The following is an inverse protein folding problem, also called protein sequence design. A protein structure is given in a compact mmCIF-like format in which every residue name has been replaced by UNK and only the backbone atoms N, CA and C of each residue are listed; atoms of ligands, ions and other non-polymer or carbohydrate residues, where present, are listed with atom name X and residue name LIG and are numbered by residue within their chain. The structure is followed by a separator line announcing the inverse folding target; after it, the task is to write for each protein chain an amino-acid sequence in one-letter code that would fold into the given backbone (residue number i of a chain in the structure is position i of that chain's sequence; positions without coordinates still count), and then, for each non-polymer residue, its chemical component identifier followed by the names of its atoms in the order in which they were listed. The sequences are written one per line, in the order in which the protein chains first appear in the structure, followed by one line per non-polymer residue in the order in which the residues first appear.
data_IF_423141825652
#
_entry.id   IF_423141825652
#
_cell.length_a   1.000
_cell.length_b   1.000
_cell.length_c   1.000
_cell.angle_alpha   90.00
_cell.angle_beta   90.00
_cell.angle_gamma   90.00
#
_symmetry.space_group_name_H-M   'P 1'
#
loop_
_entity.id
_entity.type
_entity.pdbx_description
1 polymer ?
#
# COMPACT_ATOMS: atom_id res chain seq x y z
N UNK A 1 1.36 -28.67 3.04
CA UNK A 1 -0.08 -27.75 3.68
C UNK A 1 -0.99 -27.49 2.95
N UNK A 2 -2.11 -28.20 3.47
CA UNK A 2 -3.84 -27.61 3.20
C UNK A 2 -4.13 -26.10 3.40
N UNK A 3 -4.21 -25.24 2.42
CA UNK A 3 -4.47 -23.81 3.34
C UNK A 3 -5.62 -23.79 3.13
N UNK A 4 -6.41 -24.33 2.68
CA UNK A 4 -7.79 -24.14 2.61
C UNK A 4 -8.55 -25.69 3.12
N UNK A 5 -9.08 -25.81 4.22
CA UNK A 5 -9.66 -27.15 4.65
C UNK A 5 -10.54 -27.60 3.51
N UNK A 6 -11.07 -28.94 3.70
CA UNK A 6 -12.41 -29.32 2.90
C UNK A 6 -13.34 -28.81 3.60
N UNK A 7 -13.71 -28.16 4.49
CA UNK A 7 -14.76 -27.34 4.90
C UNK A 7 -15.09 -25.96 4.73
N UNK A 8 -14.09 -25.67 3.59
CA UNK A 8 -13.68 -24.46 3.18
C UNK A 8 -13.50 -23.19 4.09
N UNK A 9 -12.61 -23.29 5.26
CA UNK A 9 -11.78 -22.53 6.25
C UNK A 9 -10.40 -22.46 5.54
N UNK A 10 -9.83 -21.55 5.84
CA UNK A 10 -8.63 -21.37 5.75
C UNK A 10 -7.89 -21.71 7.32
N UNK A 11 -6.56 -21.19 7.20
CA UNK A 11 -5.64 -21.31 8.35
C UNK A 11 -5.93 -20.59 9.70
N UNK A 12 -6.81 -19.29 9.28
CA UNK A 12 -7.10 -18.45 10.33
C UNK A 12 -8.67 -19.03 10.18
N UNK A 13 -9.06 -19.69 10.06
CA UNK A 13 -10.72 -19.77 10.31
C UNK A 13 -11.65 -18.92 9.82
N UNK A 14 -10.91 -17.94 8.38
CA UNK A 14 -11.82 -17.64 7.54
C UNK A 14 -11.95 -18.04 6.56
N UNK A 15 -13.10 -17.52 5.84
CA UNK A 15 -13.35 -18.06 4.43
C UNK A 15 -12.63 -17.30 3.29
N UNK A 16 -12.84 -17.77 1.81
CA UNK A 16 -11.98 -16.98 0.46
C UNK A 16 -12.35 -15.63 0.54
N UNK A 17 -13.17 -15.08 0.59
CA UNK A 17 -14.13 -14.26 0.38
C UNK A 17 -13.93 -13.37 1.74
N UNK A 18 -13.22 -13.68 2.35
CA UNK A 18 -13.49 -12.86 3.74
C UNK A 18 -11.90 -12.20 4.19
N UNK A 19 -12.24 -10.80 4.22
CA UNK A 19 -10.90 -9.81 4.90
C UNK A 19 -11.06 -9.81 6.27
N UNK A 20 -9.44 -9.66 6.46
CA UNK A 20 -9.24 -9.91 7.91
C UNK A 20 -9.69 -8.46 8.69
N UNK A 21 -9.84 -8.74 10.51
CA UNK A 21 -10.57 -7.56 11.07
C UNK A 21 -9.26 -5.98 10.57
N UNK A 22 -10.15 -4.77 9.92
CA UNK A 22 -9.65 -3.51 9.23
C UNK A 22 -9.69 -2.43 10.57
N UNK A 23 -8.73 -1.82 11.15
CA UNK A 23 -8.66 -1.10 11.91
C UNK A 23 -7.91 0.41 11.54
N UNK A 24 -8.24 1.46 11.82
CA UNK A 24 -7.59 2.93 11.08
C UNK A 24 -8.17 4.01 12.04
N UNK A 25 -6.80 4.99 12.24
CA UNK A 25 -6.97 5.96 13.47
C UNK A 25 -6.52 6.90 12.08
N UNK A 26 -7.07 8.44 12.53
CA UNK A 26 -6.26 9.45 12.04
C UNK A 26 -5.76 10.40 12.91
N UNK A 27 -4.72 11.44 12.51
CA UNK A 27 -4.60 12.34 13.33
C UNK A 27 -3.33 11.79 14.85
N UNK A 28 -2.80 10.52 14.02
CA UNK A 28 -1.99 10.02 15.16
C UNK A 28 -0.82 10.65 15.45
N UNK A 29 -0.11 11.67 14.36
CA UNK A 29 1.16 12.18 14.23
C UNK A 29 0.88 13.58 14.66
N UNK A 30 0.82 14.22 15.79
CA UNK A 30 0.41 15.74 15.97
C UNK A 30 1.33 16.91 15.33
N UNK A 31 2.47 16.22 14.93
CA UNK A 31 3.53 17.37 13.91
C UNK A 31 3.07 17.22 12.93
N UNK A 32 3.05 16.15 11.86
CA UNK A 32 2.59 16.63 10.48
C UNK A 32 1.02 17.01 10.13
N UNK A 33 1.36 17.28 8.77
CA UNK A 33 -0.13 18.04 8.52
C UNK A 33 -1.62 17.43 8.37
N UNK A 34 -0.62 15.99 7.96
CA UNK A 34 -1.98 14.63 8.35
C UNK A 34 -1.28 13.42 8.12
N UNK A 35 -2.22 12.44 9.23
CA UNK A 35 -1.59 11.06 9.09
C UNK A 35 -2.35 10.44 9.60
N UNK A 36 -2.14 9.30 9.74
CA UNK A 36 -3.15 7.78 9.70
C UNK A 36 -2.20 6.37 10.01
N UNK A 37 -2.87 5.75 11.19
CA UNK A 37 -2.26 4.56 11.51
C UNK A 37 -3.00 3.65 11.22
N UNK A 38 -2.81 2.71 10.16
CA UNK A 38 -3.92 1.22 9.88
C UNK A 38 -3.28 -0.22 10.09
N UNK A 39 -4.39 -0.76 10.83
CA UNK A 39 -3.83 -1.97 10.67
C UNK A 39 -4.93 -3.00 10.09
N UNK A 40 -4.56 -4.36 9.52
CA UNK A 40 -5.16 -4.96 8.90
C UNK A 40 -4.96 -6.34 9.19
N UNK A 41 -5.44 -7.01 10.32
CA UNK A 41 -5.47 -8.18 11.16
C UNK A 41 -3.56 -7.92 12.09
N UNK A 42 -2.81 -8.47 11.69
CA UNK A 42 -1.51 -7.94 12.32
C UNK A 42 -0.54 -6.95 11.60
N UNK A 43 -0.83 -6.34 10.47
CA UNK A 43 0.11 -5.76 9.51
C UNK A 43 -0.52 -4.60 10.07
N UNK A 44 0.62 -3.74 10.96
CA UNK A 44 0.16 -1.92 11.30
C UNK A 44 1.57 -1.23 10.19
N UNK A 45 0.74 -0.12 9.96
CA UNK A 45 1.35 0.71 8.94
C UNK A 45 0.81 2.25 9.13
N UNK A 46 1.83 3.20 9.55
CA UNK A 46 1.96 4.41 9.99
C UNK A 46 2.05 5.35 8.99
N UNK A 47 0.91 6.30 8.23
CA UNK A 47 1.70 7.43 6.93
C UNK A 47 1.35 8.55 7.31
N UNK A 48 2.67 9.65 7.69
CA UNK A 48 2.36 10.84 7.91
C UNK A 48 2.91 11.90 6.73
N UNK A 49 1.97 12.77 6.25
CA UNK A 49 2.31 13.49 5.30
C UNK A 49 2.59 15.15 5.57
N UNK A 50 3.13 15.78 4.81
CA UNK A 50 4.16 17.27 4.65
C UNK A 50 3.54 18.32 3.51
N UNK A 51 2.95 18.64 3.91
CA UNK A 51 2.37 19.49 2.67
C UNK A 51 0.78 19.98 2.98
N UNK A 52 0.85 20.72 1.66
CA UNK A 52 1.40 21.44 0.83
C UNK A 52 2.45 22.57 1.17
N UNK A 53 3.28 22.34 0.77
CA UNK A 53 4.60 23.14 1.39
C UNK A 53 5.30 23.97 0.20
N UNK A 54 6.16 24.71 0.24
CA UNK A 54 7.16 25.39 -0.80
C UNK A 54 7.99 24.85 -0.81
N UNK A 55 8.51 24.22 -2.32
CA UNK A 55 8.87 23.40 -2.94
C UNK A 55 10.58 23.56 -2.50
N UNK A 56 11.31 23.16 -2.10
CA UNK A 56 12.61 23.64 -0.96
C UNK A 56 13.68 23.23 -2.44
N UNK A 57 13.81 22.61 -3.49
CA UNK A 57 14.52 22.79 -4.57
C UNK A 57 13.91 23.30 -5.97
N UNK A 58 14.16 24.48 -6.05
CA UNK A 58 13.56 25.71 -7.38
C UNK A 58 13.90 24.87 -8.72
N UNK A 59 14.96 23.88 -8.89
CA UNK A 59 15.17 22.81 -9.83
C UNK A 59 13.95 21.61 -10.24
N UNK A 60 13.09 21.37 -9.11
CA UNK A 60 12.04 20.56 -8.98
C UNK A 60 10.70 21.03 -9.15
N UNK A 61 10.97 22.47 -9.37
CA UNK A 61 9.30 23.12 -8.96
C UNK A 61 8.62 22.84 -10.24
N UNK A 62 7.59 22.40 -10.38
CA UNK A 62 6.67 22.20 -11.17
C UNK A 62 5.68 23.63 -11.01
N UNK A 63 6.05 24.48 -12.06
CA UNK A 63 4.98 25.65 -12.22
C UNK A 63 3.33 25.59 -12.03
N UNK A 64 2.98 24.13 -12.70
CA UNK A 64 1.56 23.75 -13.23
C UNK A 64 0.89 22.78 -12.18
N UNK A 65 1.61 22.11 -11.96
CA UNK A 65 1.28 21.20 -10.38
C UNK A 65 2.09 21.16 -9.40
N UNK A 66 1.41 20.40 -8.04
CA UNK A 66 2.09 19.97 -7.02
C UNK A 66 3.16 18.88 -7.11
N UNK A 67 4.29 18.96 -6.98
CA UNK A 67 5.12 17.83 -6.61
C UNK A 67 5.60 16.75 -5.73
N UNK A 68 4.29 15.52 -5.97
CA UNK A 68 4.07 14.84 -4.45
C UNK A 68 5.53 13.72 -4.88
N UNK A 69 6.03 13.25 -3.46
CA UNK A 69 6.90 12.64 -3.15
C UNK A 69 6.67 11.54 -2.36
N UNK A 70 6.65 10.33 -2.13
CA UNK A 70 6.89 9.31 -1.35
C UNK A 70 7.86 8.66 -1.13
N UNK A 71 8.23 8.36 0.22
CA UNK A 71 9.23 7.35 0.62
C UNK A 71 8.28 6.19 1.59
N UNK A 72 8.62 5.35 1.36
CA UNK A 72 8.25 3.94 1.91
C UNK A 72 9.65 3.39 3.05
N UNK A 73 9.47 2.75 3.86
CA UNK A 73 10.01 2.46 5.20
C UNK A 73 9.53 0.82 5.62
N UNK A 74 10.07 0.32 6.19
CA UNK A 74 9.92 -1.15 6.34
C UNK A 74 10.61 -1.44 7.99
N UNK A 75 10.21 -1.42 8.89
CA UNK A 75 10.73 -1.53 10.36
C UNK A 75 11.68 -2.69 10.63
N UNK A 76 13.00 -2.70 10.91
CA UNK A 76 13.50 -3.80 11.04
C UNK A 76 13.57 -4.84 11.68
N UNK A 77 12.45 -4.46 12.65
CA UNK A 77 11.28 -5.27 13.53
C UNK A 77 10.21 -6.19 12.93
N UNK A 78 9.69 -5.03 11.77
CA UNK A 78 8.84 -5.68 11.03
C UNK A 78 8.37 -7.10 10.90
N UNK A 79 9.38 -7.76 10.49
CA UNK A 79 9.26 -9.40 10.19
C UNK A 79 10.28 -10.54 11.14
N UNK A 80 9.30 -11.63 11.00
CA UNK A 80 10.00 -12.79 12.14
C UNK A 80 11.86 -12.54 12.24
N UNK A 81 11.78 -12.60 11.24
CA UNK A 81 13.43 -12.43 11.10
C UNK A 81 13.99 -10.91 10.97
N UNK A 82 15.03 -10.75 11.82
CA UNK A 82 15.59 -9.14 11.97
C UNK A 82 16.26 -8.89 10.49
N UNK A 83 15.63 -8.22 9.78
CA UNK A 83 15.81 -7.64 7.95
C UNK A 83 17.40 -6.59 8.16
N UNK A 84 18.66 -6.94 8.25
CA UNK A 84 19.45 -5.39 8.28
C UNK A 84 18.89 -5.07 6.57
N UNK A 85 18.36 -3.85 7.11
CA UNK A 85 18.41 -3.02 5.61
C UNK A 85 19.75 -3.14 4.89
N UNK A 86 19.96 -3.08 3.51
CA UNK A 86 21.02 -2.84 2.65
C UNK A 86 20.40 -1.59 2.33
N UNK A 87 21.52 -0.06 2.33
CA UNK A 87 21.26 0.77 2.42
C UNK A 87 20.81 0.57 0.44
N UNK A 88 19.87 1.13 -0.16
CA UNK A 88 19.19 1.44 -1.50
C UNK A 88 18.87 0.28 -1.60
N UNK A 89 17.35 -0.37 -0.71
CA UNK A 89 16.55 -1.09 -1.09
C UNK A 89 16.05 -1.12 -2.47
N UNK A 90 16.08 -1.87 -3.44
CA UNK A 90 15.43 -1.24 -4.82
C UNK A 90 14.00 -1.69 -4.44
N UNK A 91 13.77 -3.03 -3.65
CA UNK A 91 12.33 -3.31 -3.13
C UNK A 91 11.54 -1.80 -2.84
N UNK A 92 11.72 -1.36 -1.91
CA UNK A 92 11.66 0.04 -0.89
C UNK A 92 11.47 1.17 -1.71
N UNK A 93 12.38 1.32 -2.73
CA UNK A 93 12.25 2.37 -4.44
C UNK A 93 11.26 2.04 -4.87
N UNK A 94 10.54 0.71 -5.58
CA UNK A 94 9.45 0.13 -6.43
C UNK A 94 8.45 0.38 -5.52
N UNK A 95 8.29 -0.01 -4.51
CA UNK A 95 7.23 0.27 -3.72
C UNK A 95 6.94 2.17 -3.29
N UNK A 96 8.10 2.58 -2.86
CA UNK A 96 7.81 3.84 -3.03
C UNK A 96 7.20 4.90 -4.49
N UNK A 97 7.60 4.30 -4.99
CA UNK A 97 7.24 4.27 -6.83
C UNK A 97 5.88 4.46 -7.13
N UNK A 98 5.69 3.20 -6.70
CA UNK A 98 4.02 2.46 -6.66
C UNK A 98 3.10 3.40 -6.37
N UNK A 99 3.38 3.86 -4.74
CA UNK A 99 2.27 4.57 -4.10
C UNK A 99 2.49 6.02 -4.74
N UNK A 100 3.60 6.29 -4.77
CA UNK A 100 3.69 7.57 -5.73
C UNK A 100 2.80 7.87 -6.62
N UNK A 101 2.74 7.24 -7.72
CA UNK A 101 2.06 7.04 -9.12
C UNK A 101 0.72 6.53 -8.59
N UNK A 102 0.12 6.27 -7.45
CA UNK A 102 -1.30 5.95 -6.86
C UNK A 102 -1.88 7.00 -6.79
N UNK A 103 -1.43 7.64 -5.62
CA UNK A 103 -1.54 8.55 -5.15
C UNK A 103 -1.53 10.24 -5.90
N UNK A 104 -0.13 10.48 -7.16
CA UNK A 104 -0.47 11.16 -7.99
C UNK A 104 -1.87 11.28 -8.57
N UNK A 105 -2.33 9.69 -9.17
CA UNK A 105 -3.34 10.08 -9.91
C UNK A 105 -4.65 10.37 -9.01
N UNK A 106 -4.62 10.79 -8.00
CA UNK A 106 -5.86 11.25 -7.25
C UNK A 106 -6.11 12.12 -6.68
N UNK A 107 -4.55 12.86 -6.30
CA UNK A 107 -4.45 13.81 -6.34
C UNK A 107 -4.83 14.92 -6.72
N UNK A 108 -5.26 16.06 -6.76
CA UNK A 108 -6.11 17.17 -7.57
C UNK A 108 -4.51 17.75 -7.57
N UNK A 109 -3.56 18.08 -7.83
CA UNK A 109 -2.01 18.15 -8.37
C UNK A 109 -2.14 19.55 -8.88
N UNK A 110 -3.29 20.28 -10.02
CA UNK A 110 -3.26 21.31 -10.58
C UNK A 110 -3.86 22.37 -9.67
N UNK A 111 -4.78 22.35 -8.35
CA UNK A 111 -5.04 23.48 -7.56
C UNK A 111 -4.07 23.75 -6.62
N UNK A 112 -2.51 23.22 -6.62
CA UNK A 112 -1.47 23.42 -6.15
C UNK A 112 -0.43 23.45 -6.68
N UNK A 113 -0.06 24.38 -7.61
CA UNK A 113 0.59 24.97 -8.39
C UNK A 113 1.90 25.22 -7.38
N UNK A 114 3.41 25.15 -7.74
CA UNK A 114 4.10 25.34 -6.89
C UNK A 114 4.57 24.72 -5.53
N UNK A 115 3.40 23.84 -5.26
CA UNK A 115 3.35 23.35 -3.85
C UNK A 115 4.39 21.38 -3.95
N UNK A 116 4.82 21.27 -2.88
CA UNK A 116 5.25 19.98 -2.52
C UNK A 116 4.42 19.29 -1.46
N UNK A 117 4.38 17.85 -1.56
CA UNK A 117 3.81 17.40 -0.87
C UNK A 117 4.67 15.95 -0.43
N UNK A 118 4.45 15.85 0.66
CA UNK A 118 6.09 14.40 0.85
C UNK A 118 4.82 13.92 2.00
N UNK A 119 4.73 12.58 1.02
CA UNK A 119 4.15 11.00 1.84
C UNK A 119 4.87 10.35 2.06
N UNK A 120 4.51 10.20 3.97
CA UNK A 120 6.30 8.84 4.65
C UNK A 120 5.43 8.30 4.98
N UNK A 121 5.47 6.87 4.41
CA UNK A 121 4.84 5.48 4.95
C UNK A 121 5.39 4.31 5.44
N UNK A 122 5.37 4.18 6.69
CA UNK A 122 5.93 3.50 7.80
C UNK A 122 5.55 2.15 8.24
N UNK A 123 5.97 0.75 7.50
CA UNK A 123 5.12 -0.38 8.13
C UNK A 123 5.92 -0.75 9.66
N UNK A 124 5.44 -0.70 10.80
CA UNK A 124 5.76 -1.42 12.00
C UNK A 124 5.77 -2.72 11.96
N UNK A 125 4.40 -3.57 11.73
CA UNK A 125 4.68 -4.75 11.44
C UNK A 125 3.65 -5.47 10.10
N UNK A 126 4.67 -6.60 9.61
CA UNK A 126 4.02 -6.99 8.26
C UNK A 126 3.59 -8.13 8.74
N UNK A 127 2.26 -8.42 8.57
CA UNK A 127 1.80 -9.91 8.12
C UNK A 127 1.20 -10.05 6.69
N UNK A 128 1.60 -9.53 6.02
CA UNK A 128 1.04 -9.95 4.29
C UNK A 128 -0.05 -8.92 4.04
N UNK A 129 -0.14 -8.29 2.83
CA UNK A 129 -0.75 -7.36 2.52
C UNK A 129 -0.40 -5.48 2.43
N UNK A 130 1.37 -5.94 2.68
CA UNK A 130 1.66 -4.52 3.27
C UNK A 130 1.50 -3.65 1.95
N UNK A 131 1.45 -3.89 1.12
CA UNK A 131 1.59 -2.70 -0.16
C UNK A 131 0.11 -2.12 -0.35
N UNK A 132 -1.16 -2.99 0.20
CA UNK A 132 -2.57 -2.89 0.18
C UNK A 132 -2.54 -1.51 1.28
N UNK A 133 -1.99 -2.28 2.60
CA UNK A 133 -2.18 -1.60 3.49
C UNK A 133 -1.70 -0.25 3.51
N UNK A 134 -0.47 0.17 2.64
CA UNK A 134 0.32 1.48 2.77
C UNK A 134 -0.36 2.28 2.32
N UNK A 135 -1.04 2.01 0.87
CA UNK A 135 -1.84 2.88 -0.05
C UNK A 135 -3.23 3.38 1.00
N UNK A 136 -3.38 2.36 1.69
CA UNK A 136 -4.96 2.64 2.25
C UNK A 136 -4.44 3.79 3.53
N UNK A 137 -3.26 3.68 4.24
CA UNK A 137 -2.72 4.51 5.09
C UNK A 137 -2.39 5.72 4.42
N UNK A 138 -1.75 5.59 3.69
CA UNK A 138 -1.39 7.02 2.98
C UNK A 138 -2.62 7.57 2.61
N UNK A 139 -3.87 6.92 1.83
CA UNK A 139 -5.18 7.81 1.44
C UNK A 139 -5.55 8.02 2.26
N UNK A 140 -6.06 7.57 3.56
CA UNK A 140 -6.40 8.22 5.29
C UNK A 140 -5.65 9.69 5.70
N UNK A 141 -4.47 9.79 5.71
CA UNK A 141 -2.94 10.78 5.86
C UNK A 141 -3.72 11.57 5.49
N UNK A 142 -3.68 11.58 3.41
CA UNK A 142 -4.26 12.52 2.73
C UNK A 142 -5.31 12.97 3.17
N UNK A 143 -6.50 12.27 3.75
CA UNK A 143 -7.52 12.75 3.27
C UNK A 143 -7.59 13.58 4.72
N UNK A 144 -7.23 12.90 5.80
CA UNK A 144 -6.56 13.96 7.03
C UNK A 144 -5.93 15.41 7.13
N UNK A 145 -4.82 15.41 6.29
CA UNK A 145 -4.61 16.87 5.57
C UNK A 145 -5.25 17.82 4.78
N UNK A 146 -6.69 17.16 4.69
CA UNK A 146 -7.01 17.70 3.61
C UNK A 146 -6.90 18.48 2.58
N UNK A 147 -6.10 17.68 1.68
CA UNK A 147 -5.47 17.48 0.37
C UNK A 147 -6.49 17.31 0.01
N UNK A 148 -6.64 18.01 -1.48
CA UNK A 148 -7.79 17.97 -2.31
C UNK A 148 -7.40 16.60 -3.09
N UNK A 149 -8.11 15.77 -3.36
CA UNK A 149 -8.78 14.44 -4.00
C UNK A 149 -9.58 14.06 -4.58
N UNK A 150 -9.69 13.56 -5.94
CA UNK A 150 -10.60 12.95 -6.20
C UNK A 150 -11.65 12.45 -5.84
N UNK A 151 -11.07 10.65 -4.89
CA UNK A 151 -11.53 9.97 -4.59
C UNK A 151 -10.80 9.88 -3.11
N UNK A 152 -11.16 8.85 -2.70
CA UNK A 152 -10.08 8.07 -1.53
C UNK A 152 -9.79 6.68 -2.54
N UNK A 153 -8.16 6.42 -2.40
CA UNK A 153 -8.42 4.94 -3.39
C UNK A 153 -8.13 4.18 -1.94
N UNK A 154 -8.98 3.09 -2.03
CA UNK A 154 -8.83 1.76 -1.78
C UNK A 154 -8.35 0.63 -2.59
N UNK A 155 -7.35 -0.16 -1.76
CA UNK A 155 -6.69 -1.07 -2.17
C UNK A 155 -6.50 -2.73 -1.65
N UNK A 156 -6.41 -3.32 -1.59
CA UNK A 156 -6.94 -4.79 -1.55
C UNK A 156 -5.74 -6.01 -2.54
N UNK A 157 -5.30 -6.86 -1.68
CA UNK A 157 -4.61 -8.05 -2.47
C UNK A 157 -5.40 -9.04 -2.14
N UNK A 158 -5.24 -10.30 -3.17
CA UNK A 158 -5.75 -11.20 -3.42
C UNK A 158 -5.22 -12.21 -4.11
N UNK A 159 -4.86 -13.23 -3.86
CA UNK A 159 -3.72 -14.79 -4.22
C UNK A 159 -4.68 -15.46 -4.69
N UNK A 160 -3.83 -16.43 -5.37
CA UNK A 160 -4.48 -17.91 -6.06
C UNK A 160 -3.89 -18.77 -5.47
N UNK A 161 -4.59 -20.02 -4.61
CA UNK A 161 -3.71 -20.97 -4.09
C UNK A 161 -4.31 -22.05 -3.89
N UNK A 162 -4.09 -23.40 -4.48
CA UNK A 162 -4.73 -24.56 -4.70
C UNK A 162 -6.20 -24.43 -5.37
N UNK A 163 -5.96 -23.68 -6.85
CA UNK A 163 -7.29 -23.55 -7.46
C UNK A 163 -8.33 -22.88 -7.13
N UNK A 164 -7.95 -21.88 -5.66
CA UNK A 164 -8.98 -21.09 -4.99
C UNK A 164 -8.58 -19.53 -5.05
N UNK A 165 -9.04 -18.71 -5.29
CA UNK A 165 -9.06 -17.35 -5.02
C UNK A 165 -8.99 -17.37 -3.79
N UNK A 166 -8.21 -16.44 -3.09
CA UNK A 166 -7.94 -16.15 -1.16
C UNK A 166 -8.07 -14.62 -1.56
N UNK A 167 -9.15 -14.13 -0.96
CA UNK A 167 -8.79 -12.19 -0.78
C UNK A 167 -7.98 -12.04 0.53
N UNK A 168 -7.18 -10.81 0.73
CA UNK A 168 -6.64 -10.61 1.89
C UNK A 168 -5.44 -11.61 2.23
N UNK A 169 -4.33 -11.81 1.20
CA UNK A 169 -3.74 -12.55 2.05
C UNK A 169 -2.56 -12.72 3.10
N UNK A 170 -2.45 -13.83 4.14
CA UNK A 170 -1.56 -13.41 5.03
C UNK A 170 -0.40 -14.00 4.86
N UNK A 171 0.49 -13.37 5.34
CA UNK A 171 2.27 -13.81 5.46
C UNK A 171 2.55 -15.41 5.08
N UNK A 172 1.60 -16.25 5.98
CA UNK A 172 1.84 -17.69 5.70
C UNK A 172 1.43 -17.78 3.99
N UNK A 173 0.35 -17.62 3.76
CA UNK A 173 -0.07 -17.82 2.29
C UNK A 173 0.54 -16.89 1.21
N UNK A 174 1.28 -15.65 1.17
CA UNK A 174 2.01 -15.44 0.61
C UNK A 174 3.52 -16.00 0.60
N UNK A 175 4.01 -16.67 1.35
CA UNK A 175 5.31 -16.77 1.46
C UNK A 175 5.26 -19.07 0.77
N UNK A 176 3.63 -19.19 0.97
CA UNK A 176 3.79 -20.42 -0.21
C UNK A 176 4.25 -20.09 -1.56
N UNK A 177 4.69 -19.08 -2.03
CA UNK A 177 4.80 -18.75 -3.59
C UNK A 177 3.65 -18.98 -4.99
N UNK A 178 2.63 -18.96 -4.16
CA UNK A 178 1.21 -18.70 -4.85
C UNK A 178 1.25 -17.32 -5.62
N UNK A 179 1.11 -16.70 -7.15
CA UNK A 179 0.42 -15.67 -7.78
C UNK A 179 -0.29 -14.76 -6.74
N UNK A 180 0.48 -13.93 -6.24
CA UNK A 180 -0.65 -12.54 -5.87
C UNK A 180 -1.00 -11.53 -6.89
N UNK A 181 -1.77 -10.48 -5.99
CA UNK A 181 -2.57 -9.83 -7.45
C UNK A 181 -3.12 -8.61 -6.38
N UNK A 182 -2.56 -7.50 -6.09
CA UNK A 182 -2.35 -6.29 -5.25
C UNK A 182 -3.40 -4.55 -6.69
N UNK A 183 -4.40 -4.78 -5.94
CA UNK A 183 -5.49 -3.77 -6.94
C UNK A 183 -5.71 -2.79 -5.93
N UNK A 184 -5.64 -1.53 -6.57
CA UNK A 184 -6.23 -0.19 -5.92
C UNK A 184 -7.25 0.36 -6.82
N UNK A 185 -8.26 0.77 -6.25
CA UNK A 185 -9.48 1.24 -7.17
C UNK A 185 -9.64 3.04 -6.50
N UNK A 186 -10.18 3.69 -7.33
CA UNK A 186 -11.06 4.65 -6.73
C UNK A 186 -12.49 4.33 -6.99
N UNK A 187 -13.09 4.18 -6.03
CA UNK A 187 -14.76 3.52 -6.34
C UNK A 187 -15.88 4.55 -6.62
N UNK A 188 -15.57 6.06 -6.69
CA UNK A 188 -16.42 6.82 -6.94
C UNK A 188 -16.30 6.84 -8.72
N UNK A 189 -14.83 6.98 -9.19
CA UNK A 189 -15.01 6.88 -10.14
C UNK A 189 -14.54 5.46 -11.16
N UNK A 190 -14.81 4.45 -10.28
CA UNK A 190 -14.69 2.73 -11.09
C UNK A 190 -13.83 2.94 -11.96
N UNK A 191 -12.52 3.65 -11.50
CA UNK A 191 -11.14 3.88 -12.01
C UNK A 191 -10.07 2.64 -11.76
N UNK A 192 -9.32 1.90 -11.99
CA UNK A 192 -8.31 1.34 -11.47
C UNK A 192 -7.02 1.59 -11.41
N UNK A 193 -6.65 2.40 -10.22
CA UNK A 193 -4.91 3.28 -10.19
C UNK A 193 -3.96 1.97 -10.17
N UNK A 194 -4.23 1.11 -9.44
CA UNK A 194 -3.27 0.16 -9.69
C UNK A 194 -3.24 -1.28 -9.71
N UNK A 195 -2.57 -1.52 -10.36
CA UNK A 195 -2.85 -3.22 -10.71
C UNK A 195 -1.42 -4.11 -10.57
N UNK A 196 -0.71 -4.65 -10.03
CA UNK A 196 0.75 -4.98 -9.50
C UNK A 196 -0.04 -6.74 -9.01
N UNK A 197 0.82 -7.28 -10.40
CA UNK A 197 0.74 -9.36 -10.40
C UNK A 197 2.57 -9.07 -9.94
N UNK A 198 2.07 -10.44 -9.03
CA UNK A 198 3.81 -10.58 -8.46
C UNK A 198 3.30 -12.21 -8.87
N UNK A 199 4.65 -12.86 -9.26
CA UNK A 199 4.64 -14.89 -9.54
C UNK A 199 5.90 -15.20 -9.16
N UNK A 200 6.04 -15.65 -8.27
CA UNK A 200 7.91 -16.09 -7.82
C UNK A 200 7.81 -17.42 -8.64
N UNK A 201 6.80 -18.17 -10.01
CA UNK A 201 7.07 -18.88 -10.56
C UNK A 201 7.47 -17.78 -12.06
N UNK A 202 8.34 -18.07 -13.01
CA UNK A 202 8.46 -17.85 -14.51
C UNK A 202 7.24 -18.71 -14.93
N UNK A 203 6.09 -18.26 -15.28
CA UNK A 203 5.10 -18.84 -16.74
C UNK A 203 6.13 -19.56 -17.77
N UNK A 204 6.04 -20.23 -17.19
CA UNK A 204 6.40 -21.27 -18.71
C UNK A 204 5.23 -21.59 -19.23
N UNK A 205 4.61 -20.42 -20.37
CA UNK A 205 3.45 -20.69 -21.11
C UNK A 205 3.95 -22.19 -22.07
N UNK A 206 3.34 -23.08 -22.04
CA UNK A 206 2.96 -24.11 -22.98
C UNK A 206 3.07 -23.87 -23.80
N UNK A 207 3.93 -23.81 -24.98
CA UNK A 207 3.87 -23.49 -26.32
C UNK A 207 3.05 -24.35 -27.23
N UNK A 208 1.80 -24.63 -26.97
CA UNK A 208 0.56 -25.18 -27.91
C UNK A 208 1.29 -24.83 -29.69
#
# INVERSE_FOLDING_TARGET
MEYVSPEGLRLDGRRPTEMRQLRAEVGVVAKADGSASFEMGNTKVIAAIYGPREVQNKGQQMNDQALVRCEYSMANFSTGDRMRKPKGDRRSTEISLVIRQTMEACILTHLMPRSQIDIFVQVLQADGGTRSACINAATLALADAGIPMRDLVTSCSSGYLNSTPLLDLNYVEDSAGGPDVTVGILPKLDKVTLLQVLTERSLVFPSS
#
